data_IF_020340704597
#
_entry.id   IF_020340704597
#
_cell.length_a   1.000
_cell.length_b   1.000
_cell.length_c   1.000
_cell.angle_alpha   90.00
_cell.angle_beta   90.00
_cell.angle_gamma   90.00
#
_symmetry.space_group_name_H-M   'P 1'
#
loop_
_entity.id
_entity.type
_entity.pdbx_description
1 polymer ?
#
# COMPACT_ATOMS: atom_id res chain seq x y z
N UNK A 1 -15.91 18.50 -24.70
CA UNK A 1 -14.63 19.01 -24.65
C UNK A 1 -14.38 18.43 -22.90
N UNK A 2 -13.14 17.06 -23.27
CA UNK A 2 -13.15 16.30 -22.37
C UNK A 2 -12.67 17.11 -21.43
N UNK A 3 -12.82 16.71 -19.63
CA UNK A 3 -12.19 17.56 -18.57
C UNK A 3 -11.02 16.48 -18.38
N UNK A 4 -10.00 17.29 -17.87
CA UNK A 4 -8.40 16.37 -17.45
C UNK A 4 -8.88 15.52 -15.89
N UNK A 5 -8.85 14.78 -16.09
CA UNK A 5 -9.23 14.51 -14.54
C UNK A 5 -7.81 14.53 -13.61
N UNK A 6 -7.51 15.69 -12.87
CA UNK A 6 -5.84 15.68 -12.08
C UNK A 6 -5.66 14.62 -11.48
N UNK A 7 -6.15 13.54 -10.64
CA UNK A 7 -5.83 12.58 -9.80
C UNK A 7 -4.65 12.78 -9.04
N UNK A 8 -5.05 14.22 -8.36
CA UNK A 8 -3.70 14.49 -7.12
C UNK A 8 -3.71 13.61 -5.80
N UNK A 9 -5.50 13.19 -5.34
CA UNK A 9 -5.14 11.87 -4.42
C UNK A 9 -5.34 10.37 -5.32
N UNK A 10 -5.91 10.27 -6.26
CA UNK A 10 -6.15 9.01 -7.18
C UNK A 10 -5.28 9.54 -8.46
N UNK A 11 -4.17 8.49 -8.60
CA UNK A 11 -3.17 8.14 -7.57
C UNK A 11 -1.67 8.98 -7.50
N UNK A 12 -1.65 10.29 -7.66
CA UNK A 12 -0.82 10.96 -7.52
C UNK A 12 -0.38 10.71 -5.99
N UNK A 13 -0.72 11.16 -5.10
CA UNK A 13 -0.68 10.73 -3.63
C UNK A 13 0.12 9.51 -3.70
N UNK A 14 -0.15 8.73 -3.70
CA UNK A 14 0.69 7.30 -3.53
C UNK A 14 1.87 6.83 -3.91
N UNK A 15 1.87 7.82 -5.54
CA UNK A 15 2.83 7.69 -6.70
C UNK A 15 4.02 8.83 -5.84
N UNK A 16 3.76 9.50 -5.93
CA UNK A 16 4.83 10.30 -5.35
C UNK A 16 5.27 9.92 -3.56
N UNK A 17 4.24 9.46 -3.23
CA UNK A 17 4.83 8.69 -1.71
C UNK A 17 6.03 7.26 -1.93
N UNK A 18 6.04 6.65 -3.19
CA UNK A 18 7.09 5.90 -3.13
C UNK A 18 8.27 6.55 -3.68
N UNK A 19 8.71 7.69 -4.39
CA UNK A 19 9.28 8.56 -4.69
C UNK A 19 10.02 8.61 -3.43
N UNK A 20 9.09 9.78 -2.53
CA UNK A 20 9.78 10.19 -1.18
C UNK A 20 10.49 9.05 -0.18
N UNK A 21 9.95 7.45 -0.29
CA UNK A 21 9.80 6.44 0.09
C UNK A 21 11.38 5.66 -0.13
N UNK A 22 11.57 5.86 -1.45
CA UNK A 22 12.83 5.68 -1.97
C UNK A 22 13.45 5.98 -1.54
N UNK A 23 13.92 8.05 -1.49
CA UNK A 23 14.86 8.76 -1.19
C UNK A 23 15.25 8.35 0.28
N UNK A 24 14.05 8.28 0.94
CA UNK A 24 14.38 8.04 3.00
C UNK A 24 14.90 6.63 2.95
N UNK A 25 14.59 5.84 2.12
CA UNK A 25 15.52 4.28 2.54
C UNK A 25 16.72 4.47 1.91
N UNK A 26 16.98 5.29 1.00
CA UNK A 26 18.12 5.71 0.13
C UNK A 26 19.73 6.00 1.04
N UNK A 27 18.77 6.77 2.23
CA UNK A 27 20.11 7.51 3.54
C UNK A 27 20.30 6.81 4.01
N UNK A 28 19.35 5.30 4.43
CA UNK A 28 19.84 5.30 5.63
C UNK A 28 21.22 3.89 5.44
N UNK A 29 21.98 4.19 6.45
CA UNK A 29 23.38 3.54 7.19
C UNK A 29 23.14 3.30 8.66
N UNK A 30 23.35 1.91 9.09
CA UNK A 30 23.06 0.69 7.41
C UNK A 30 22.17 0.27 7.03
N UNK A 31 22.12 -0.04 5.26
CA UNK A 31 21.03 -0.65 4.93
C UNK A 31 20.30 -1.50 5.56
N UNK A 32 18.60 -1.80 5.08
CA UNK A 32 17.97 -3.05 5.62
C UNK A 32 18.64 -4.23 5.24
N UNK A 33 18.43 -4.96 6.15
CA UNK A 33 18.77 -6.49 5.19
C UNK A 33 18.27 -6.88 4.04
N UNK A 34 17.02 -6.32 3.67
CA UNK A 34 16.50 -7.33 2.40
C UNK A 34 16.34 -5.76 1.47
N UNK A 35 16.52 -6.14 0.14
CA UNK A 35 16.44 -5.20 -0.90
C UNK A 35 14.62 -4.65 -0.57
N UNK A 36 14.43 -3.61 -1.42
CA UNK A 36 13.25 -2.69 -1.51
C UNK A 36 13.35 -2.44 -2.80
N UNK A 37 12.27 -2.64 -3.58
CA UNK A 37 11.64 -2.11 -4.76
C UNK A 37 10.63 -1.24 -4.54
N UNK A 38 10.87 -0.23 -5.26
CA UNK A 38 10.09 0.96 -5.40
C UNK A 38 9.34 0.86 -6.85
N UNK A 39 8.07 0.92 -6.98
CA UNK A 39 7.51 0.60 -8.18
C UNK A 39 6.24 1.41 -8.25
N UNK A 40 6.15 2.45 -9.15
CA UNK A 40 4.93 3.07 -10.01
C UNK A 40 4.67 2.44 -11.16
N UNK A 41 3.15 1.68 -11.24
CA UNK A 41 2.59 0.73 -12.40
C UNK A 41 1.69 2.23 -13.19
N UNK A 42 1.68 1.87 -14.26
CA UNK A 42 0.65 2.36 -14.90
C UNK A 42 -0.79 1.56 -15.13
N UNK A 43 -1.98 2.09 -15.43
CA UNK A 43 -3.32 1.25 -16.17
C UNK A 43 -4.15 1.02 -15.34
N UNK A 44 -3.83 1.22 -13.86
CA UNK A 44 -4.58 0.65 -12.57
C UNK A 44 -6.33 0.62 -12.98
N UNK A 45 -6.56 1.98 -13.67
CA UNK A 45 -8.14 2.33 -13.69
C UNK A 45 -8.45 1.74 -14.81
N UNK A 46 -7.41 1.01 -15.69
CA UNK A 46 -8.04 -0.05 -17.07
C UNK A 46 -7.70 -1.32 -16.52
N UNK A 47 -7.70 -1.90 -15.35
CA UNK A 47 -8.11 -3.24 -15.00
C UNK A 47 -6.67 -3.57 -14.36
N UNK A 48 -5.19 -2.46 -13.96
CA UNK A 48 -4.62 -2.70 -13.01
C UNK A 48 -3.52 -3.31 -14.05
N UNK A 49 -3.30 -2.93 -15.46
CA UNK A 49 -2.22 -2.96 -16.34
C UNK A 49 -0.79 -3.75 -15.73
N UNK A 50 -0.17 -2.42 -15.07
CA UNK A 50 1.03 -2.33 -14.87
C UNK A 50 1.35 -3.48 -13.82
N UNK A 51 0.67 -3.74 -12.47
CA UNK A 51 0.95 -4.79 -11.60
C UNK A 51 1.08 -5.99 -12.26
N UNK A 52 -0.53 -6.52 -12.87
CA UNK A 52 -0.42 -7.78 -13.95
C UNK A 52 0.34 -7.64 -14.69
N UNK A 53 1.03 -7.18 -15.88
CA UNK A 53 2.08 -7.34 -16.37
C UNK A 53 3.85 -7.49 -15.17
N UNK A 54 3.71 -6.58 -14.46
CA UNK A 54 4.67 -7.04 -13.49
C UNK A 54 4.23 -8.59 -12.83
N UNK A 55 3.42 -8.68 -12.37
CA UNK A 55 3.07 -10.03 -11.49
C UNK A 55 3.54 -11.49 -12.73
N UNK A 56 2.78 -11.33 -14.31
CA UNK A 56 3.42 -12.47 -15.15
C UNK A 56 4.78 -12.25 -15.45
N UNK A 57 5.79 -11.24 -15.61
CA UNK A 57 7.39 -10.58 -16.05
C UNK A 57 8.13 -10.18 -14.91
N UNK A 58 7.81 -10.82 -13.72
CA UNK A 58 8.76 -10.07 -12.25
C UNK A 58 9.92 -9.74 -12.51
N UNK A 59 10.38 -8.91 -12.24
CA UNK A 59 12.02 -8.34 -12.35
C UNK A 59 12.48 -9.39 -11.43
N UNK A 60 11.94 -9.23 -10.01
CA UNK A 60 12.40 -10.32 -9.02
C UNK A 60 11.37 -10.94 -8.83
N UNK A 61 11.29 -12.31 -8.71
CA UNK A 61 10.39 -13.43 -8.59
C UNK A 61 9.54 -12.95 -7.62
N UNK A 62 8.90 -13.83 -7.56
CA UNK A 62 7.35 -13.19 -6.95
C UNK A 62 7.53 -14.30 -5.27
N UNK A 63 7.74 -15.05 -6.06
CA UNK A 63 8.58 -16.44 -5.06
C UNK A 63 9.48 -15.34 -3.61
N UNK A 64 9.65 -14.62 -4.24
CA UNK A 64 11.25 -13.67 -3.38
C UNK A 64 10.82 -12.64 -2.89
N UNK A 65 9.81 -12.17 -3.41
CA UNK A 65 9.33 -11.30 -2.99
C UNK A 65 8.59 -11.51 -1.42
N UNK A 66 8.99 -10.92 -0.47
CA UNK A 66 8.15 -11.17 0.92
C UNK A 66 7.13 -10.34 1.74
N UNK A 67 6.58 -9.09 1.05
CA UNK A 67 5.71 -8.59 1.42
C UNK A 67 5.43 -7.38 -0.10
N UNK A 68 4.00 -6.87 0.00
CA UNK A 68 4.02 -5.54 -1.09
C UNK A 68 3.01 -4.77 0.44
N UNK A 69 3.96 -3.52 -0.14
CA UNK A 69 2.77 -2.48 0.39
C UNK A 69 2.61 -1.15 -0.02
N UNK A 70 1.03 -1.33 -0.41
CA UNK A 70 0.23 -0.86 -1.39
C UNK A 70 0.01 1.00 -1.42
N UNK A 71 0.47 1.96 -1.52
CA UNK A 71 -0.56 2.93 -1.46
C UNK A 71 -1.12 3.51 -2.42
N UNK A 72 -2.37 4.11 -1.98
CA UNK A 72 -3.43 4.54 -3.34
C UNK A 72 -4.15 5.75 -2.58
N UNK A 73 -5.04 6.94 -2.71
CA UNK A 73 -5.53 7.57 -2.34
C UNK A 73 -5.16 8.14 -0.86
N UNK A 74 -3.87 8.14 -0.50
CA UNK A 74 -3.63 8.78 1.31
C UNK A 74 -3.81 9.88 1.57
N UNK A 75 -3.76 11.10 0.84
CA UNK A 75 -3.96 12.59 1.27
C UNK A 75 -5.11 13.43 1.58
N UNK A 76 -6.26 12.46 1.55
CA UNK A 76 -7.76 12.68 1.89
C UNK A 76 -8.29 12.63 3.14
N UNK A 77 -9.33 13.15 3.33
CA UNK A 77 -10.74 12.52 4.36
C UNK A 77 -9.80 12.90 5.72
N UNK A 78 -9.97 12.10 6.65
CA UNK A 78 -9.56 12.30 8.09
C UNK A 78 -8.38 12.66 8.21
N UNK A 79 -7.61 13.55 8.81
CA UNK A 79 -6.16 14.32 9.61
C UNK A 79 -5.49 12.82 10.03
N UNK A 80 -5.74 12.37 11.22
CA UNK A 80 -5.33 11.40 11.85
C UNK A 80 -5.57 9.33 11.63
N UNK A 81 -6.28 9.38 10.42
CA UNK A 81 -6.47 8.01 10.56
C UNK A 81 -6.22 7.75 8.96
N UNK A 82 -5.60 6.12 9.14
CA UNK A 82 -5.45 5.39 7.83
C UNK A 82 -5.92 3.96 7.85
N UNK A 83 -6.88 3.95 6.39
CA UNK A 83 -7.46 2.45 6.73
C UNK A 83 -6.49 1.40 6.14
N UNK A 84 -6.21 -0.09 6.70
CA UNK A 84 -4.94 -0.37 5.89
C UNK A 84 -5.52 -1.78 5.65
N UNK A 85 -6.09 -2.16 4.60
CA UNK A 85 -6.67 -3.08 4.34
C UNK A 85 -5.84 -4.41 3.91
N UNK A 86 -6.35 -5.65 4.36
CA UNK A 86 -5.67 -6.43 4.70
C UNK A 86 -4.75 -7.22 5.90
N UNK A 87 -4.77 -6.18 6.79
CA UNK A 87 -4.25 -6.51 8.12
C UNK A 87 -4.63 -7.24 8.67
N UNK A 88 -5.61 -8.52 8.55
CA UNK A 88 -6.08 -9.34 8.88
C UNK A 88 -5.83 -10.76 8.00
N UNK A 89 -4.88 -10.25 7.06
CA UNK A 89 -5.00 -11.87 5.89
C UNK A 89 -3.38 -11.80 6.75
N UNK A 90 -2.97 -11.68 6.95
CA UNK A 90 -0.59 -12.32 7.65
C UNK A 90 -0.37 -11.28 8.47
N UNK A 91 0.54 -11.87 9.09
CA UNK A 91 0.77 -11.29 10.16
C UNK A 91 1.75 -9.77 10.12
N UNK A 92 1.38 -9.45 8.69
CA UNK A 92 2.18 -7.98 7.99
C UNK A 92 1.02 -7.13 9.20
N UNK A 93 -0.01 -7.41 9.76
CA UNK A 93 -0.63 -6.78 10.28
C UNK A 93 -0.73 -6.32 12.27
N UNK A 94 0.23 -7.44 12.66
CA UNK A 94 0.68 -7.20 13.85
C UNK A 94 1.89 -6.35 13.82
N UNK A 95 3.16 -5.93 12.41
CA UNK A 95 3.88 -5.53 12.32
C UNK A 95 3.25 -3.51 12.19
N UNK A 96 2.40 -3.66 11.35
CA UNK A 96 2.05 -2.50 10.99
C UNK A 96 1.26 -1.81 12.30
N UNK A 97 0.66 -2.65 12.72
CA UNK A 97 0.11 -2.29 14.43
C UNK A 97 1.22 -2.37 15.63
N UNK A 98 2.18 -3.31 15.37
CA UNK A 98 3.20 -2.80 16.34
C UNK A 98 4.05 -1.43 15.94
N UNK A 99 4.42 -0.81 14.71
CA UNK A 99 4.96 0.30 14.54
C UNK A 99 4.11 1.57 14.90
N UNK A 100 2.59 1.70 14.68
CA UNK A 100 1.94 2.57 15.35
C UNK A 100 1.91 2.80 16.47
N UNK A 101 1.99 1.79 17.12
CA UNK A 101 1.98 1.95 19.13
C UNK A 101 3.80 2.38 19.59
N UNK A 102 4.52 1.80 18.59
CA UNK A 102 5.96 2.44 18.59
C UNK A 102 6.28 3.94 18.54
N UNK A 103 5.45 4.65 17.60
CA UNK A 103 5.03 5.64 17.12
C UNK A 103 4.15 6.28 17.32
N UNK A 104 3.35 6.87 18.36
CA UNK A 104 2.77 7.50 18.98
C UNK A 104 2.58 9.09 18.46
N UNK A 105 4.17 9.59 17.91
CA UNK A 105 4.47 10.72 17.65
C UNK A 105 4.07 10.69 16.09
N UNK A 106 3.77 10.23 15.24
CA UNK A 106 2.66 10.42 13.95
C UNK A 106 1.78 10.36 14.05
N UNK A 107 0.71 10.43 15.30
CA UNK A 107 -0.45 10.53 15.78
C UNK A 107 -1.25 10.21 14.41
N UNK A 108 -1.70 9.23 14.08
CA UNK A 108 -1.67 7.81 13.22
C UNK A 108 -2.88 7.21 13.95
N UNK A 109 -4.05 6.96 13.65
CA UNK A 109 -4.49 5.66 14.03
C UNK A 109 -5.08 4.69 13.03
N UNK A 110 -4.26 3.31 12.86
CA UNK A 110 -4.53 2.66 12.12
C UNK A 110 -5.90 1.91 12.23
N UNK A 111 -6.81 1.23 11.45
CA UNK A 111 -8.72 1.05 11.40
C UNK A 111 -8.07 0.16 10.23
N UNK A 112 -9.02 -0.41 10.66
CA UNK A 112 -9.22 -1.84 9.49
C UNK A 112 -10.02 -1.15 8.46
N UNK A 113 -10.37 -2.61 7.26
CA UNK A 113 -11.39 -1.52 6.14
C UNK A 113 -13.28 -1.01 6.64
N UNK A 114 -12.95 0.03 6.25
CA UNK A 114 -14.03 0.76 6.40
C UNK A 114 -15.15 0.50 5.87
N UNK A 115 -14.72 0.00 4.67
CA UNK A 115 -15.60 -0.53 3.37
C UNK A 115 -16.19 -1.48 2.88
N UNK A 116 -16.25 -2.91 3.99
CA UNK A 116 -15.90 -3.90 3.58
C UNK A 116 -17.45 -4.94 2.65
N UNK A 117 -18.11 -3.81 2.63
CA UNK A 117 -18.84 -4.36 1.02
C UNK A 117 -18.64 -3.42 0.02
N UNK A 118 -17.38 -2.81 -0.36
CA UNK A 118 -16.92 -2.42 -1.80
C UNK A 118 -16.15 -3.14 -2.12
N UNK A 119 -15.65 -3.85 -1.59
CA UNK A 119 -14.50 -5.39 -1.56
C UNK A 119 -12.76 -4.25 -2.17
N UNK A 120 -12.81 -2.92 -1.51
CA UNK A 120 -11.74 -2.34 -2.35
C UNK A 120 -10.42 -3.57 -2.04
N UNK A 121 -10.19 -4.31 -1.46
CA UNK A 121 -8.84 -5.59 -1.52
C UNK A 121 -8.83 -6.31 -3.07
N UNK A 122 -9.75 -6.38 -3.82
CA UNK A 122 -9.75 -6.46 -4.87
C UNK A 122 -9.38 -5.42 -6.04
N UNK A 123 -9.46 -4.08 -5.54
CA UNK A 123 -9.48 -2.89 -6.34
C UNK A 123 -8.41 -1.65 -6.65
N UNK A 124 -7.29 -2.69 -6.18
CA UNK A 124 -6.13 -2.17 -6.67
C UNK A 124 -4.79 -2.84 -6.82
N UNK A 125 -3.50 -2.22 -7.09
CA UNK A 125 -2.96 -2.93 -7.94
C UNK A 125 -1.72 -4.11 -6.89
N UNK A 126 -2.02 -4.18 -5.82
CA UNK A 126 -1.95 -4.74 -4.89
C UNK A 126 -2.63 -6.32 -4.88
N UNK A 127 -3.80 -6.37 -5.38
CA UNK A 127 -4.28 -7.52 -5.53
C UNK A 127 -3.64 -9.15 -6.81
N UNK A 128 -2.51 -8.27 -7.35
CA UNK A 128 -1.76 -8.92 -8.17
C UNK A 128 -1.00 -9.86 -7.84
N UNK A 129 -0.73 -8.79 -6.49
CA UNK A 129 0.70 -9.33 -5.66
C UNK A 129 -0.05 -10.60 -4.65
N UNK A 130 -0.60 -9.86 -4.37
CA UNK A 130 -1.79 -10.95 -3.36
C UNK A 130 -2.21 -12.03 -3.78
N UNK A 131 -2.79 -12.39 -4.97
CA UNK A 131 -2.99 -13.49 -5.81
C UNK A 131 -1.62 -14.76 -6.41
N UNK A 132 -0.91 -14.02 -6.18
CA UNK A 132 0.61 -14.93 -6.51
C UNK A 132 1.08 -15.21 -5.36
N UNK A 133 0.47 -14.99 -3.85
CA UNK A 133 1.26 -15.50 -2.50
C UNK A 133 1.81 -14.40 -1.82
N UNK A 134 1.67 -12.96 -2.34
CA UNK A 134 3.01 -11.81 -1.75
C UNK A 134 1.65 -11.59 -0.93
N UNK A 135 2.30 -11.67 0.95
CA UNK A 135 1.17 -10.77 1.64
C UNK A 135 1.17 -9.40 1.89
N UNK A 136 0.42 -8.61 1.30
CA UNK A 136 0.13 -7.26 1.08
C UNK A 136 -0.34 -6.08 2.40
N UNK A 137 -0.40 -5.19 2.48
CA UNK A 137 -0.87 -4.04 3.47
C UNK A 137 -1.68 -2.49 2.36
N UNK A 138 -2.66 -2.47 2.04
CA UNK A 138 -3.47 -2.14 0.89
C UNK A 138 -3.11 -0.16 2.47
N UNK A 139 -2.90 0.44 1.81
CA UNK A 139 -3.16 1.75 3.08
C UNK A 139 -3.79 2.91 1.77
N UNK A 140 -4.83 3.21 2.29
CA UNK A 140 -6.06 3.57 1.35
C UNK A 140 -6.84 4.25 2.76
N UNK A 141 -7.60 5.99 2.18
CA UNK A 141 -8.38 6.42 3.07
C UNK A 141 -9.40 6.56 2.02
N UNK A 142 -10.06 5.85 1.81
CA UNK A 142 -11.35 5.60 1.13
C UNK A 142 -11.80 6.57 -0.28
N UNK A 143 -12.82 6.45 -0.78
CA UNK A 143 -13.59 7.58 -1.89
C UNK A 143 -13.54 9.03 -1.05
N UNK A 144 -13.48 9.87 -2.40
CA UNK A 144 -14.14 11.28 -1.59
C UNK A 144 -14.62 11.93 -2.47
N UNK A 145 -15.60 12.98 -2.96
CA UNK A 145 -16.81 13.88 -3.47
C UNK A 145 -16.14 14.03 -4.95
N UNK A 146 -14.52 14.13 -4.80
CA UNK A 146 -13.97 14.67 -6.37
C UNK A 146 -13.37 13.06 -7.01
N UNK A 147 -13.38 11.97 -6.47
CA UNK A 147 -13.22 10.72 -6.96
C UNK A 147 -13.03 10.60 -7.89
N UNK A 148 -12.38 10.57 -9.43
CA UNK A 148 -12.66 10.45 -10.65
C UNK A 148 -13.26 11.27 -10.88
N UNK A 149 -12.71 12.88 -10.58
CA UNK A 149 -13.39 14.01 -11.18
C UNK A 149 -12.21 14.74 -11.15
N UNK A 150 -12.51 15.54 -12.25
CA UNK A 150 -11.23 16.76 -12.40
C UNK A 150 -10.96 18.15 -11.56
N UNK A 151 -12.01 17.83 -10.25
CA UNK A 151 -12.11 18.91 -9.03
C UNK A 151 -10.77 18.17 -8.15
N UNK A 152 -10.24 16.51 -8.22
CA UNK A 152 -9.48 15.99 -7.70
C UNK A 152 -7.99 16.63 -7.95
N UNK A 153 -7.88 18.22 -7.28
CA UNK A 153 -6.62 18.74 -7.22
C UNK A 153 -5.87 19.22 -6.17
N UNK A 154 -4.70 19.71 -6.54
CA UNK A 154 -3.43 19.10 -5.65
C UNK A 154 -3.92 20.51 -4.34
N UNK A 155 -4.61 21.70 -4.32
CA UNK A 155 -5.13 22.17 -3.29
C UNK A 155 -5.86 21.92 -2.20
N UNK A 156 -6.35 20.56 -2.77
CA UNK A 156 -7.31 19.55 -1.77
C UNK A 156 -6.46 18.37 -0.85
N UNK A 157 -5.05 18.36 -1.35
CA UNK A 157 -4.19 17.02 -0.39
C UNK A 157 -3.91 17.92 1.00
N UNK A 158 -4.19 17.00 1.91
CA UNK A 158 -3.76 17.08 2.99
C UNK A 158 -2.04 16.58 3.30
N UNK A 159 -0.96 17.26 2.68
CA UNK A 159 0.44 16.54 2.28
C UNK A 159 1.50 16.69 3.89
N UNK A 160 0.62 17.01 4.91
CA UNK A 160 1.11 17.08 6.22
C UNK A 160 0.75 15.07 6.79
N UNK A 161 -0.46 14.85 6.63
CA UNK A 161 -1.24 13.83 6.47
C UNK A 161 -0.62 12.79 5.94
N UNK A 162 -0.15 13.18 4.77
CA UNK A 162 0.60 12.01 3.52
C UNK A 162 1.57 11.87 4.08
N UNK A 163 2.54 12.76 4.26
CA UNK A 163 4.21 12.61 5.29
C UNK A 163 3.63 11.72 6.35
N UNK A 164 2.67 11.95 7.13
CA UNK A 164 2.84 11.00 8.66
C UNK A 164 2.88 9.60 7.97
N UNK A 165 1.58 9.56 6.91
CA UNK A 165 1.33 8.11 6.20
C UNK A 165 2.46 7.39 6.13
N UNK A 166 3.14 8.17 5.03
CA UNK A 166 4.78 7.89 4.94
C UNK A 166 5.39 7.59 5.63
N UNK A 167 5.44 8.23 6.57
CA UNK A 167 6.57 7.74 8.16
C UNK A 167 6.12 6.54 8.58
N UNK A 168 5.02 6.08 8.34
CA UNK A 168 3.98 4.76 9.21
C UNK A 168 4.90 3.38 8.11
N UNK A 169 4.68 3.98 7.12
CA UNK A 169 4.86 3.03 5.47
C UNK A 169 6.42 3.04 5.66
N UNK A 170 7.19 3.68 5.89
CA UNK A 170 8.20 3.64 6.36
C UNK A 170 9.22 2.61 7.12
N UNK A 171 8.55 2.77 8.70
CA UNK A 171 8.39 1.79 10.09
C UNK A 171 8.31 0.79 9.60
N UNK A 172 7.19 0.46 8.48
CA UNK A 172 6.39 -1.01 8.75
C UNK A 172 7.52 -1.65 7.89
N UNK A 173 7.91 -1.10 6.42
CA UNK A 173 8.55 -1.17 5.15
C UNK A 173 10.10 -1.76 6.03
N UNK A 174 10.59 -0.81 7.13
CA UNK A 174 11.86 -1.05 7.77
C UNK A 174 11.50 -2.32 8.65
N UNK A 175 10.99 -2.30 9.65
CA UNK A 175 10.78 -3.71 10.03
C UNK A 175 10.43 -5.09 9.54
N UNK A 176 9.64 -4.95 8.31
CA UNK A 176 9.78 -5.97 7.44
C UNK A 176 11.19 -6.46 6.72
N UNK A 177 12.06 -5.17 6.36
CA UNK A 177 13.20 -5.34 5.39
C UNK A 177 14.19 -5.88 6.64
N UNK A 178 14.43 -5.66 7.65
CA UNK A 178 15.14 -6.18 9.11
C UNK A 178 14.78 -7.66 9.69
N UNK A 179 13.30 -7.74 9.34
CA UNK A 179 12.75 -8.99 10.02
C UNK A 179 13.70 -10.23 9.44
N UNK A 180 13.39 -11.47 10.60
CA UNK A 180 14.83 -12.61 10.18
C UNK A 180 13.48 -13.70 9.57
N UNK A 181 12.77 -13.40 9.78
CA UNK A 181 10.96 -14.53 9.09
C UNK A 181 10.18 -13.98 8.14
N UNK A 182 9.64 -14.71 7.06
CA UNK A 182 8.64 -13.76 6.43
C UNK A 182 7.36 -13.70 6.89
N UNK A 183 6.62 -12.47 6.46
CA UNK A 183 5.21 -12.44 7.14
C UNK A 183 4.43 -13.67 6.63
N UNK A 184 3.38 -14.34 7.26
CA UNK A 184 2.97 -15.65 7.27
C UNK A 184 1.45 -15.07 7.01
N UNK A 185 0.89 -16.10 5.98
CA UNK A 185 -0.87 -15.70 5.83
C UNK A 185 -1.32 -16.53 7.10
N UNK A 186 -3.03 -15.89 7.06
CA UNK A 186 -3.37 -16.24 7.52
C UNK A 186 -3.87 -17.39 6.49
N UNK A 187 -3.88 -18.82 7.03
CA UNK A 187 -4.58 -19.55 6.63
C UNK A 187 -5.92 -19.69 5.45
N UNK A 188 -6.70 -18.87 6.18
CA UNK A 188 -8.24 -19.25 5.93
C UNK A 188 -8.25 -17.80 4.44
N UNK A 189 -7.46 -16.50 4.89
CA UNK A 189 -7.31 -15.54 3.90
C UNK A 189 -6.72 -16.25 2.84
N UNK A 190 -5.55 -17.14 2.88
CA UNK A 190 -4.86 -17.38 1.73
C UNK A 190 -5.36 -18.06 0.86
N UNK A 191 -6.57 -18.89 1.66
CA UNK A 191 -7.72 -19.84 0.82
C UNK A 191 -8.28 -19.31 -0.23
N UNK A 192 -8.97 -18.10 0.59
CA UNK A 192 -9.39 -17.25 -0.12
C UNK A 192 -9.28 -16.73 -1.22
N UNK A 193 -7.58 -15.72 -1.12
CA UNK A 193 -7.62 -14.72 -2.15
C UNK A 193 -6.16 -15.65 -3.53
N UNK A 194 -5.57 -16.53 -2.58
CA UNK A 194 -4.60 -17.07 -3.49
C UNK A 194 -5.18 -18.42 -4.40
N UNK A 195 -6.07 -19.12 -3.56
CA UNK A 195 -6.71 -20.61 -4.01
C UNK A 195 -6.46 -21.48 -3.24
N UNK A 196 -6.79 -22.66 -3.20
CA UNK A 196 -6.62 -24.00 -2.73
C UNK A 196 -5.50 -25.17 -3.22
N UNK A 197 -5.38 -24.55 -4.23
CA UNK A 197 -4.13 -25.02 -4.97
C UNK A 197 -2.49 -24.44 -5.57
N UNK A 198 -2.53 -23.40 -4.89
CA UNK A 198 -1.18 -22.80 -4.84
C UNK A 198 -0.37 -23.15 -4.15
N UNK A 199 0.87 -24.02 -4.73
CA UNK A 199 1.66 -24.54 -4.39
C UNK A 199 2.89 -23.43 -4.32
#
# INVERSE_FOLDING_TARGET
AGSICNGADDDASGTIGVVELAEAFATLDPRPRRSLAFMAVSGEERGMWGSGYYADHPVVPLAQTVADLNMDMIARNWRDTISVIGKEHSTLGEVANGVARQHPELNMRLVDDLWPNENFYQRSDHINFARNGVPILFFFNGTHPDYHRPTDSVDRIDAEKAARILRMVFYVGLEVANATGRPVWDPAARRRVVGADSR
#
